data_IF_231332910897
#
_entry.id   IF_231332910897
#
_cell.length_a   1.000
_cell.length_b   1.000
_cell.length_c   1.000
_cell.angle_alpha   90.00
_cell.angle_beta   90.00
_cell.angle_gamma   90.00
#
_symmetry.space_group_name_H-M   'P 1'
#
loop_
_entity.id
_entity.type
_entity.pdbx_description
1 polymer ?
#
# COMPACT_ATOMS: atom_id res chain seq x y z
N UNK A 1 -10.66 -10.35 -25.49
CA UNK A 1 -10.08 -11.28 -24.60
C UNK A 1 -9.18 -10.92 -23.55
N UNK A 2 -9.40 -10.95 -22.68
CA UNK A 2 -9.18 -10.36 -21.11
C UNK A 2 -7.65 -10.76 -20.98
N UNK A 3 -7.06 -9.25 -20.73
CA UNK A 3 -5.57 -9.55 -20.34
C UNK A 3 -5.54 -9.48 -18.97
N UNK A 4 -5.47 -10.38 -17.91
CA UNK A 4 -4.97 -10.35 -16.67
C UNK A 4 -4.11 -9.05 -16.27
N UNK A 5 -4.90 -8.36 -16.31
CA UNK A 5 -3.86 -7.19 -15.38
C UNK A 5 -3.06 -7.75 -14.49
N UNK A 6 -1.76 -7.41 -14.71
CA UNK A 6 -0.93 -8.25 -13.64
C UNK A 6 -0.73 -6.79 -12.95
N UNK A 7 -1.30 -7.17 -11.38
CA UNK A 7 -1.05 -6.22 -10.25
C UNK A 7 0.36 -5.54 -9.93
N UNK A 8 1.25 -5.31 -10.92
CA UNK A 8 2.42 -4.97 -10.08
C UNK A 8 2.65 -3.92 -9.35
N UNK A 9 2.63 -4.89 -8.26
CA UNK A 9 3.07 -4.23 -6.70
C UNK A 9 4.35 -3.37 -7.08
N UNK A 10 3.51 -2.01 -6.54
CA UNK A 10 4.94 -0.92 -7.12
C UNK A 10 5.41 -1.07 -5.41
N UNK A 11 6.40 -1.27 -5.68
CA UNK A 11 7.12 -1.87 -3.94
C UNK A 11 7.27 -0.09 -3.69
N UNK A 12 7.10 -0.59 -2.01
CA UNK A 12 7.36 0.89 -1.25
C UNK A 12 8.26 1.57 -1.10
N UNK A 13 9.77 1.12 -1.77
CA UNK A 13 10.44 2.10 -1.81
C UNK A 13 10.34 2.92 -3.02
N UNK A 14 9.50 2.55 -3.86
CA UNK A 14 9.22 3.05 -5.28
C UNK A 14 8.51 3.92 -5.03
N UNK A 15 7.35 4.16 -4.39
CA UNK A 15 5.88 4.70 -3.85
C UNK A 15 6.75 5.86 -2.46
N UNK A 16 8.00 5.71 -1.98
CA UNK A 16 8.39 6.34 -0.68
C UNK A 16 9.59 7.42 -2.11
N UNK A 17 10.18 6.84 -2.95
CA UNK A 17 11.55 7.71 -3.48
C UNK A 17 10.23 8.67 -4.69
N UNK A 18 9.22 8.12 -5.12
CA UNK A 18 8.22 9.41 -5.77
C UNK A 18 7.59 9.87 -4.73
N UNK A 19 7.37 10.16 -3.72
CA UNK A 19 7.61 10.61 -2.35
C UNK A 19 8.29 12.02 -2.21
N UNK A 20 9.41 11.06 -2.33
CA UNK A 20 10.55 12.45 -1.88
C UNK A 20 11.22 13.15 -2.98
N UNK A 21 10.56 12.67 -4.15
CA UNK A 21 10.59 13.55 -5.22
C UNK A 21 10.04 14.97 -5.69
N UNK A 22 8.99 14.12 -5.21
CA UNK A 22 7.41 15.04 -5.51
C UNK A 22 7.55 16.02 -4.20
N UNK A 23 7.48 15.89 -2.94
CA UNK A 23 7.36 16.78 -1.48
C UNK A 23 8.93 17.22 -0.71
N UNK A 24 9.88 16.28 -1.69
CA UNK A 24 11.19 16.64 -0.65
C UNK A 24 11.10 15.29 0.32
N UNK A 25 12.32 15.11 0.59
CA UNK A 25 12.70 13.83 1.53
C UNK A 25 12.03 14.27 3.14
N UNK A 26 11.88 15.59 3.30
CA UNK A 26 11.35 16.00 4.53
C UNK A 26 10.01 16.57 4.54
N UNK A 27 9.46 16.54 3.13
CA UNK A 27 8.06 17.49 2.76
C UNK A 27 6.84 17.05 3.06
N UNK A 28 7.08 15.58 3.90
CA UNK A 28 5.74 14.92 3.87
C UNK A 28 6.30 13.85 5.07
N UNK A 29 4.85 13.55 5.93
CA UNK A 29 5.07 12.49 6.48
C UNK A 29 3.93 11.61 6.49
N UNK A 30 4.29 10.18 7.08
CA UNK A 30 2.91 9.75 7.12
C UNK A 30 2.62 9.00 8.31
N UNK A 31 1.10 8.35 8.45
CA UNK A 31 0.51 8.48 9.94
C UNK A 31 -0.18 7.53 10.23
N UNK A 32 -0.21 6.00 10.53
CA UNK A 32 -1.01 4.88 10.74
C UNK A 32 -2.15 5.53 11.86
N UNK A 33 -3.63 5.50 11.29
CA UNK A 33 -4.56 5.88 11.83
C UNK A 33 -5.11 4.51 12.44
N UNK A 34 -5.37 3.82 12.25
CA UNK A 34 -6.10 2.48 12.56
C UNK A 34 -5.30 1.34 11.76
N UNK A 35 -5.17 0.06 12.96
CA UNK A 35 -4.93 -0.86 12.67
C UNK A 35 -5.89 -2.21 12.77
N UNK A 36 -7.19 -2.56 11.94
CA UNK A 36 -7.78 -3.17 12.65
C UNK A 36 -7.56 -5.17 12.30
N UNK A 37 -7.78 -6.16 12.43
CA UNK A 37 -8.22 -7.05 11.97
C UNK A 37 -9.92 -7.39 11.84
N UNK A 38 -9.84 -8.01 10.55
CA UNK A 38 -11.32 -7.98 10.09
C UNK A 38 -11.65 -9.41 9.64
N UNK A 39 -10.34 -10.61 9.89
CA UNK A 39 -11.02 -11.70 10.13
C UNK A 39 -9.68 -12.56 10.88
N UNK A 40 -9.84 -13.14 11.39
CA UNK A 40 -8.50 -13.85 11.64
C UNK A 40 -9.51 -15.53 12.21
N UNK A 41 -9.35 -16.44 11.05
CA UNK A 41 -9.89 -17.30 11.14
C UNK A 41 -8.68 -18.80 11.39
N UNK A 42 -9.00 -19.96 11.72
CA UNK A 42 -7.95 -21.23 11.88
C UNK A 42 -8.95 -21.86 10.58
N UNK A 43 -8.31 -22.45 9.95
CA UNK A 43 -8.77 -23.69 8.62
C UNK A 43 -8.90 -24.80 9.21
N UNK A 44 -9.81 -26.21 9.26
CA UNK A 44 -10.06 -26.98 9.31
C UNK A 44 -8.56 -28.23 9.54
N UNK A 45 -7.47 -27.89 8.06
CA UNK A 45 -6.47 -28.18 8.06
C UNK A 45 -4.94 -27.44 9.63
N UNK A 46 -5.76 -26.76 10.03
CA UNK A 46 -5.05 -26.52 10.97
C UNK A 46 -4.16 -25.11 10.92
N UNK A 47 -4.11 -24.66 9.14
CA UNK A 47 -4.02 -23.12 8.89
C UNK A 47 -4.68 -21.85 9.89
N UNK A 48 -3.87 -20.63 9.10
CA UNK A 48 -4.34 -19.75 9.88
C UNK A 48 -4.92 -18.46 8.23
N UNK A 49 -5.61 -18.16 8.40
CA UNK A 49 -6.12 -17.28 7.15
C UNK A 49 -6.72 -15.46 8.57
N UNK A 50 -5.94 -14.78 7.59
CA UNK A 50 -5.73 -13.27 8.55
C UNK A 50 -5.92 -12.19 7.38
N UNK A 51 -7.01 -11.76 7.39
CA UNK A 51 -7.02 -10.16 7.38
C UNK A 51 -7.34 -8.91 7.72
N UNK A 52 -6.33 -8.18 7.52
CA UNK A 52 -6.15 -6.88 8.53
C UNK A 52 -6.31 -5.52 7.24
N UNK A 53 -6.83 -4.55 7.76
CA UNK A 53 -7.24 -3.40 7.40
C UNK A 53 -6.20 -2.32 8.04
N UNK A 54 -6.10 -1.74 7.61
CA UNK A 54 -4.97 -0.69 8.11
C UNK A 54 -5.63 1.13 7.26
N UNK A 55 -5.51 1.98 7.74
CA UNK A 55 -5.78 3.55 7.62
C UNK A 55 -4.51 4.29 7.81
N UNK A 56 -4.11 4.64 6.28
CA UNK A 56 -2.88 5.44 6.06
C UNK A 56 -3.03 7.15 6.03
N UNK A 57 -2.98 7.71 7.21
CA UNK A 57 -2.62 9.48 6.53
C UNK A 57 -1.57 9.38 6.13
N UNK A 58 -1.83 10.75 4.99
CA UNK A 58 -0.53 11.40 4.33
C UNK A 58 -0.50 12.42 4.43
N UNK A 59 0.53 13.63 4.86
CA UNK A 59 0.37 15.04 4.95
C UNK A 59 1.27 15.42 4.39
N UNK A 60 1.61 16.29 3.68
CA UNK A 60 2.47 16.98 3.06
C UNK A 60 2.84 18.25 3.34
N UNK A 61 4.06 18.48 4.36
CA UNK A 61 3.97 19.65 5.26
C UNK A 61 4.23 21.14 4.62
N UNK A 62 4.40 21.02 3.37
CA UNK A 62 3.77 22.33 2.20
C UNK A 62 2.96 23.08 2.01
N UNK A 63 1.87 22.23 2.05
CA UNK A 63 0.34 22.38 1.89
C UNK A 63 -0.15 22.05 3.53
N UNK A 64 -0.24 21.20 4.28
CA UNK A 64 -0.60 21.51 5.51
C UNK A 64 -2.12 20.86 5.24
N UNK A 65 -2.04 19.91 3.79
CA UNK A 65 -3.31 19.17 3.84
C UNK A 65 -3.23 17.73 3.50
N UNK A 66 -4.28 16.73 4.41
CA UNK A 66 -3.63 15.38 4.64
C UNK A 66 -5.05 14.60 3.63
N UNK A 67 -4.41 13.52 3.06
CA UNK A 67 -5.48 12.21 2.57
C UNK A 67 -5.00 11.01 3.36
N UNK A 68 -6.22 10.64 3.46
CA UNK A 68 -6.36 9.00 3.56
C UNK A 68 -7.15 7.87 2.97
N UNK A 69 -6.62 7.48 3.26
CA UNK A 69 -6.80 6.02 2.67
C UNK A 69 -6.86 4.49 3.32
N UNK A 70 -7.45 3.31 3.48
CA UNK A 70 -7.70 1.78 3.45
C UNK A 70 -7.12 1.58 2.65
N UNK A 71 -6.01 0.18 3.23
CA UNK A 71 -5.37 -0.50 2.75
C UNK A 71 -5.93 -1.66 3.33
N UNK A 72 -6.13 -3.04 2.89
CA UNK A 72 -5.93 -4.50 3.15
C UNK A 72 -4.99 -5.22 2.18
N UNK A 73 -4.58 -6.38 4.01
CA UNK A 73 -3.88 -7.17 3.50
C UNK A 73 -4.13 -8.20 3.81
N UNK A 74 -3.63 -9.37 3.21
CA UNK A 74 -4.25 -11.02 3.68
C UNK A 74 -3.10 -12.16 3.70
N UNK A 75 -3.07 -12.94 4.93
CA UNK A 75 -2.43 -13.80 4.60
C UNK A 75 -3.66 -15.26 4.66
N UNK A 76 -3.14 -16.00 4.20
CA UNK A 76 -4.23 -16.60 3.67
C UNK A 76 -3.03 -18.30 4.38
N UNK A 77 -3.44 -19.14 4.42
CA UNK A 77 -2.82 -20.92 4.53
C UNK A 77 -1.47 -20.81 5.38
N UNK A 78 -1.37 -20.06 6.45
CA UNK A 78 -0.30 -19.79 7.48
C UNK A 78 -0.15 -20.74 8.24
N UNK A 79 0.98 -21.68 8.60
CA UNK A 79 0.86 -22.46 9.78
C UNK A 79 1.23 -22.07 11.12
N UNK A 80 1.47 -20.42 11.30
CA UNK A 80 1.95 -19.55 12.32
C UNK A 80 1.08 -18.57 12.29
N UNK A 81 0.14 -18.17 13.34
CA UNK A 81 -0.77 -17.05 13.85
C UNK A 81 0.32 -15.56 13.58
N UNK A 82 1.29 -15.51 14.07
CA UNK A 82 1.87 -14.57 13.56
C UNK A 82 2.98 -14.36 12.84
N UNK A 83 3.36 -15.10 12.36
CA UNK A 83 3.76 -14.77 10.96
C UNK A 83 2.26 -13.90 9.59
N UNK A 84 1.31 -15.07 10.10
CA UNK A 84 -0.23 -14.51 9.07
C UNK A 84 -0.23 -13.25 9.82
N UNK A 85 -0.51 -13.27 11.05
CA UNK A 85 -0.77 -11.31 11.45
C UNK A 85 0.18 -10.16 10.77
N UNK A 86 1.68 -10.87 10.65
CA UNK A 86 2.82 -9.79 10.36
C UNK A 86 2.72 -9.18 8.98
N UNK A 87 2.74 -10.72 7.72
CA UNK A 87 2.41 -10.05 6.75
C UNK A 87 1.01 -9.64 5.89
N UNK A 88 -0.24 -9.93 7.01
CA UNK A 88 -1.42 -9.13 6.45
C UNK A 88 -1.34 -7.86 7.29
N UNK A 89 -0.55 -7.39 8.17
CA UNK A 89 -0.25 -5.84 8.85
C UNK A 89 0.74 -5.05 7.44
N UNK A 90 2.24 -5.66 7.47
CA UNK A 90 2.71 -5.28 6.32
C UNK A 90 2.45 -5.06 4.95
N UNK A 91 1.49 -6.16 4.06
CA UNK A 91 0.90 -5.39 3.07
C UNK A 91 -0.35 -4.49 3.19
N UNK A 92 -1.11 -4.67 4.31
CA UNK A 92 -2.28 -3.59 4.60
C UNK A 92 -1.19 -2.21 4.75
N UNK A 93 -0.72 -1.88 5.87
CA UNK A 93 -0.06 -0.57 5.31
C UNK A 93 0.43 -0.45 4.39
N UNK A 94 1.15 -1.20 3.77
CA UNK A 94 1.40 -0.38 2.17
C UNK A 94 0.74 -0.28 1.39
N UNK A 95 -0.10 -1.32 1.09
CA UNK A 95 -1.72 -0.82 0.30
C UNK A 95 -2.10 0.46 0.86
N UNK A 96 -2.88 0.62 2.03
CA UNK A 96 -3.23 2.38 2.12
C UNK A 96 -2.22 3.25 1.98
N UNK A 97 -0.74 3.02 2.58
CA UNK A 97 -0.02 4.13 1.73
C UNK A 97 0.00 4.55 0.43
N UNK A 98 0.21 3.55 -0.56
CA UNK A 98 0.36 3.49 -1.48
C UNK A 98 -1.17 4.12 -2.50
N UNK A 99 -2.08 3.96 -1.50
CA UNK A 99 -3.65 4.80 -1.80
C UNK A 99 -3.74 6.17 -1.62
N UNK A 100 -2.80 5.68 -0.28
CA UNK A 100 -3.52 8.01 0.38
C UNK A 100 -2.20 7.94 -0.74
N UNK A 101 -1.01 8.02 -1.24
CA UNK A 101 -0.18 8.81 -1.89
C UNK A 101 -0.30 9.14 -3.30
N UNK A 102 -1.33 7.96 -4.02
CA UNK A 102 -1.91 7.91 -5.63
C UNK A 102 -2.79 9.28 -5.09
N UNK A 103 -3.89 9.51 -4.02
CA UNK A 103 -4.68 10.58 -4.16
C UNK A 103 -4.08 12.18 -3.68
N UNK A 104 -2.84 11.91 -3.46
CA UNK A 104 -1.96 13.19 -3.46
C UNK A 104 -1.46 14.18 -4.80
N UNK A 105 -1.27 12.42 -6.24
CA UNK A 105 -0.77 13.10 -7.04
C UNK A 105 -2.28 13.60 -7.77
N UNK A 106 -3.53 12.86 -7.59
CA UNK A 106 -4.47 13.55 -8.18
C UNK A 106 -5.17 14.87 -8.17
N UNK A 107 -4.48 15.51 -6.58
CA UNK A 107 -4.86 16.40 -6.62
C UNK A 107 -4.08 17.68 -6.48
N UNK A 108 -3.10 17.34 -7.21
CA UNK A 108 -1.61 18.40 -7.37
C UNK A 108 -1.87 18.46 -8.88
N UNK A 109 -2.70 18.25 -9.94
CA UNK A 109 -2.83 18.82 -11.37
C UNK A 109 -1.37 18.04 -11.94
N UNK A 110 -0.96 17.50 -11.55
CA UNK A 110 0.09 16.29 -12.07
C UNK A 110 -0.18 14.42 -12.24
N UNK A 111 -1.18 14.31 -12.98
CA UNK A 111 -1.07 12.82 -13.24
C UNK A 111 -0.16 11.76 -12.79
N UNK A 112 0.24 11.95 -11.52
CA UNK A 112 1.01 10.41 -10.95
C UNK A 112 0.63 9.07 -12.06
N UNK A 113 0.10 9.71 -13.10
CA UNK A 113 0.70 7.69 -13.77
C UNK A 113 2.14 6.92 -13.44
N UNK A 114 1.90 6.75 -12.76
CA UNK A 114 2.79 5.39 -11.80
C UNK A 114 2.89 4.78 -13.37
N UNK A 115 3.52 5.40 -14.95
CA UNK A 115 3.93 4.74 -15.49
C UNK A 115 4.91 3.67 -15.70
N UNK A 116 3.79 2.64 -15.90
CA UNK A 116 5.06 1.28 -15.44
C UNK A 116 6.12 1.17 -16.92
N UNK A 117 7.11 1.55 -16.20
CA UNK A 117 8.66 1.61 -16.58
C UNK A 117 8.95 0.24 -17.52
N UNK A 118 8.27 -0.24 -18.12
CA UNK A 118 8.88 -1.23 -19.18
C UNK A 118 9.91 -0.48 -19.96
N UNK A 119 11.30 -1.08 -19.20
CA UNK A 119 12.48 -1.45 -19.85
C UNK A 119 12.56 -2.03 -21.15
N UNK A 120 12.79 -1.51 -22.03
CA UNK A 120 12.97 -2.08 -23.38
C UNK A 120 13.69 -3.57 -23.30
N UNK A 121 13.18 -4.27 -24.06
CA UNK A 121 14.07 -5.34 -24.72
C UNK A 121 13.41 -5.30 -26.23
N UNK A 122 15.13 -4.24 -27.09
CA UNK A 122 14.77 -3.93 -28.06
C UNK A 122 14.79 -6.03 -28.34
N UNK A 123 14.20 -6.29 -29.69
CA UNK A 123 14.19 -7.17 -30.66
C UNK A 123 14.22 -6.70 -31.92
#
# INVERSE_FOLDING_TARGET
MGTSGALTYVRADVAINIANQIFGHDGWSTELKSLTTQNKTKTAAGKWDVTVQATMRVTPRASGTWHEDVGIGNSENSPKLSQAIEKATKEAATDAMKRALRKLGNATGSCITIQNTTWGYTG
#
